data_IF_298176443079
#
_entry.id   IF_298176443079
#
_cell.length_a   1.000
_cell.length_b   1.000
_cell.length_c   1.000
_cell.angle_alpha   90.00
_cell.angle_beta   90.00
_cell.angle_gamma   90.00
#
_symmetry.space_group_name_H-M   'P 1'
#
loop_
_entity.id
_entity.type
_entity.pdbx_description
1 polymer ?
#
# COMPACT_ATOMS: atom_id res chain seq x y z
N UNK A 1 3.90 -0.04 9.80
CA UNK A 1 4.01 -0.92 8.32
C UNK A 1 2.15 -1.81 8.90
N UNK A 2 1.43 -1.99 7.35
CA UNK A 2 0.31 -2.33 8.37
C UNK A 2 0.50 -3.83 8.66
N UNK A 3 -0.76 -4.14 8.90
CA UNK A 3 -0.45 -5.85 9.79
C UNK A 3 -1.82 -6.64 8.79
N UNK A 4 -1.21 -7.63 8.47
CA UNK A 4 -2.02 -8.44 7.71
C UNK A 4 -2.90 -8.87 7.96
N UNK A 5 -3.28 -9.01 9.02
CA UNK A 5 -5.10 -9.41 9.57
C UNK A 5 -5.94 -8.03 9.59
N UNK A 6 -5.17 -6.90 9.32
CA UNK A 6 -6.26 -5.64 9.62
C UNK A 6 -6.19 -5.22 8.20
N UNK A 7 -5.83 -6.07 7.38
CA UNK A 7 -5.64 -5.68 5.41
C UNK A 7 -7.27 -6.52 5.27
N UNK A 8 -6.66 -7.48 6.28
CA UNK A 8 -8.13 -8.81 5.53
C UNK A 8 -9.42 -8.05 6.15
N UNK A 9 -9.30 -7.96 7.39
CA UNK A 9 -10.55 -6.91 7.89
C UNK A 9 -11.23 -5.99 7.22
N UNK A 10 -10.07 -5.24 6.96
CA UNK A 10 -10.82 -4.41 6.15
C UNK A 10 -11.47 -4.32 4.30
N UNK A 11 -11.14 -5.71 3.87
CA UNK A 11 -11.30 -6.15 2.87
C UNK A 11 -10.00 -5.81 1.66
N UNK A 12 -9.13 -5.17 1.99
CA UNK A 12 -8.00 -4.92 0.70
C UNK A 12 -7.64 -6.21 0.53
N UNK A 13 -7.20 -7.02 0.69
CA UNK A 13 -6.87 -8.05 0.63
C UNK A 13 -7.96 -9.45 0.77
N UNK A 14 -8.06 -10.18 -0.28
CA UNK A 14 -9.14 -11.28 -0.43
C UNK A 14 -8.88 -12.18 0.84
N UNK A 15 -9.39 -12.90 1.21
CA UNK A 15 -8.88 -14.19 1.85
C UNK A 15 -10.15 -15.34 2.00
N UNK A 16 -10.22 -16.74 2.80
CA UNK A 16 -10.84 -17.54 2.51
C UNK A 16 -11.15 -17.95 3.97
N UNK A 17 -11.60 -17.73 4.63
CA UNK A 17 -11.64 -18.72 6.13
C UNK A 17 -12.05 -19.87 5.82
N UNK A 18 -10.97 -20.78 6.36
CA UNK A 18 -11.18 -22.08 6.10
C UNK A 18 -10.91 -22.84 8.13
N UNK A 19 -11.68 -23.02 8.81
CA UNK A 19 -12.16 -23.22 10.31
C UNK A 19 -10.94 -22.00 10.97
N UNK A 20 -9.99 -22.03 11.38
CA UNK A 20 -9.53 -21.36 12.38
C UNK A 20 -8.20 -20.46 11.48
N UNK A 21 -7.92 -21.30 10.59
CA UNK A 21 -7.04 -20.33 9.14
C UNK A 21 -7.32 -19.17 8.21
N UNK A 22 -6.84 -18.57 8.26
CA UNK A 22 -7.70 -17.28 7.28
C UNK A 22 -6.03 -17.74 6.11
N UNK A 23 -7.05 -18.16 4.89
CA UNK A 23 -5.63 -18.51 3.38
C UNK A 23 -6.16 -17.13 2.85
N UNK A 24 -4.97 -17.04 2.08
CA UNK A 24 -4.69 -15.74 0.95
C UNK A 24 -3.97 -16.72 -0.10
N UNK A 25 -4.00 -16.10 -1.47
CA UNK A 25 -3.44 -16.47 -2.51
C UNK A 25 -2.29 -15.54 -2.80
N UNK A 26 -1.30 -16.38 -2.63
CA UNK A 26 0.13 -15.70 -2.83
C UNK A 26 0.33 -14.25 -3.82
N UNK A 27 -0.75 -14.17 -5.21
CA UNK A 27 -0.68 -13.76 -5.97
C UNK A 27 -1.67 -12.35 -5.14
N UNK A 28 -2.54 -12.67 -4.52
CA UNK A 28 -3.21 -11.22 -3.97
C UNK A 28 -2.89 -10.45 -3.05
N UNK A 29 -1.46 -10.68 -2.37
CA UNK A 29 -0.36 -10.69 -1.46
C UNK A 29 0.09 -9.56 -2.42
N UNK A 30 0.85 -10.10 -3.03
CA UNK A 30 2.09 -9.79 -4.19
C UNK A 30 1.39 -8.83 -5.07
N UNK A 31 -0.08 -8.91 -5.38
CA UNK A 31 -0.35 -7.41 -6.15
C UNK A 31 -0.90 -6.28 -5.25
N UNK A 32 -1.22 -6.63 -4.06
CA UNK A 32 -1.33 -5.76 -3.04
C UNK A 32 0.05 -5.22 -2.54
N UNK A 33 0.85 -5.91 -2.31
CA UNK A 33 2.54 -4.88 -1.84
C UNK A 33 3.06 -4.13 -3.27
N UNK A 34 2.62 -4.82 -5.08
CA UNK A 34 3.13 -3.87 -5.80
C UNK A 34 2.21 -2.67 -6.02
N UNK A 35 0.74 -2.49 -5.33
CA UNK A 35 -0.14 -1.36 -5.46
C UNK A 35 0.75 -0.19 -4.43
N UNK A 36 0.94 -0.79 -3.42
CA UNK A 36 1.41 -0.03 -1.90
C UNK A 36 2.62 0.83 -2.41
N UNK A 37 3.19 0.15 -3.00
CA UNK A 37 4.93 0.52 -3.52
C UNK A 37 4.65 1.98 -4.85
N UNK A 38 3.68 1.59 -5.63
CA UNK A 38 3.16 2.38 -6.53
C UNK A 38 2.85 3.62 -5.83
N UNK A 39 1.46 3.78 -4.93
CA UNK A 39 1.30 4.55 -4.24
C UNK A 39 2.10 5.62 -3.75
N UNK A 40 2.98 4.49 -2.80
CA UNK A 40 4.17 5.44 -1.97
C UNK A 40 5.11 6.01 -3.20
N UNK A 41 5.84 5.57 -3.80
CA UNK A 41 6.31 6.44 -4.83
C UNK A 41 5.56 7.78 -5.28
N UNK A 42 4.17 7.52 -5.83
CA UNK A 42 3.41 8.67 -6.44
C UNK A 42 3.39 9.31 -5.36
N UNK A 43 3.27 9.21 -4.09
CA UNK A 43 3.09 10.53 -2.86
C UNK A 43 4.34 11.27 -2.52
N UNK A 44 5.58 10.25 -2.66
CA UNK A 44 6.91 11.04 -3.19
C UNK A 44 6.90 11.67 -3.72
N UNK A 45 6.90 11.80 -4.96
CA UNK A 45 6.87 12.11 -6.26
C UNK A 45 5.92 13.96 -6.02
N UNK A 46 4.73 13.43 -5.50
CA UNK A 46 3.86 14.49 -5.36
C UNK A 46 4.50 15.79 -4.09
N UNK A 47 4.71 15.37 -3.45
CA UNK A 47 5.78 16.08 -1.96
C UNK A 47 6.75 16.72 -2.62
N UNK A 48 7.56 16.33 -3.54
CA UNK A 48 8.68 16.59 -4.33
C UNK A 48 8.24 18.18 -5.26
N UNK A 49 6.89 18.01 -6.00
CA UNK A 49 6.36 18.52 -7.28
C UNK A 49 5.82 19.45 -5.94
N UNK A 50 5.46 19.56 -4.87
CA UNK A 50 4.62 20.37 -4.12
C UNK A 50 6.06 21.24 -3.40
N UNK A 51 7.12 20.52 -3.16
CA UNK A 51 7.88 21.58 -2.21
C UNK A 51 8.62 22.60 -3.80
N UNK A 52 9.06 21.83 -5.25
CA UNK A 52 9.13 22.54 -5.64
C UNK A 52 7.93 23.70 -6.06
N UNK A 53 6.92 23.67 -6.02
CA UNK A 53 5.93 24.64 -6.74
C UNK A 53 5.81 25.88 -5.43
N UNK A 54 6.62 25.43 -4.22
CA UNK A 54 6.41 26.04 -3.18
C UNK A 54 8.25 27.02 -2.57
N UNK A 55 8.94 26.84 -4.07
CA UNK A 55 9.87 27.31 -4.20
C UNK A 55 11.40 26.79 -2.71
N UNK A 56 10.82 25.51 -2.51
CA UNK A 56 12.52 25.45 -1.51
C UNK A 56 13.51 25.37 -2.17
N UNK A 57 13.38 25.12 -3.49
CA UNK A 57 14.41 24.61 -4.26
C UNK A 57 15.28 26.15 -5.27
N UNK A 58 14.53 26.91 -4.48
CA UNK A 58 15.49 27.95 -5.55
C UNK A 58 16.32 28.81 -4.11
N UNK A 59 17.38 28.20 -3.30
CA UNK A 59 18.44 29.07 -2.96
C UNK A 59 20.02 28.05 -3.34
#
# INVERSE_FOLDING_TARGET
RPHLISLLETGEIPFIKVGKHRRIKYEDVAQYKAQMYSKQRNRIIEMMKMDEDLGLYDS
#
